data_IF_189752894376
#
_entry.id   IF_189752894376
#
_cell.length_a   1.000
_cell.length_b   1.000
_cell.length_c   1.000
_cell.angle_alpha   90.00
_cell.angle_beta   90.00
_cell.angle_gamma   90.00
#
_symmetry.space_group_name_H-M   'P 1'
#
loop_
_entity.id
_entity.type
_entity.pdbx_description
1 polymer ?
#
# COMPACT_ATOMS: atom_id res chain seq x y z
N UNK A 1 -41.92 21.13 -7.31
CA UNK A 1 -41.46 19.37 -7.50
C UNK A 1 -41.15 18.98 -5.76
N UNK A 2 -42.04 18.49 -4.90
CA UNK A 2 -41.17 17.62 -3.96
C UNK A 2 -40.71 16.46 -4.28
N UNK A 3 -39.62 16.15 -4.53
CA UNK A 3 -39.03 15.28 -4.71
C UNK A 3 -39.74 13.64 -3.56
N UNK A 4 -39.16 12.30 -4.18
CA UNK A 4 -40.15 11.01 -3.42
C UNK A 4 -39.25 10.78 -2.32
N UNK A 5 -38.70 11.70 -1.28
CA UNK A 5 -37.94 11.55 -0.26
C UNK A 5 -38.62 10.86 1.31
N UNK A 6 -38.29 9.90 1.32
CA UNK A 6 -39.13 9.09 2.40
C UNK A 6 -39.05 9.82 4.14
N UNK A 7 -40.10 10.20 4.58
CA UNK A 7 -40.12 10.95 5.24
C UNK A 7 -40.46 10.19 7.12
N UNK A 8 -40.25 8.86 6.98
CA UNK A 8 -40.03 8.03 8.05
C UNK A 8 -39.50 6.94 7.80
N UNK A 9 -38.69 6.16 8.78
CA UNK A 9 -37.98 5.32 8.97
C UNK A 9 -39.05 3.39 9.57
N UNK A 10 -40.06 4.30 10.20
CA UNK A 10 -40.69 3.51 11.25
C UNK A 10 -40.27 2.98 12.48
N UNK A 11 -38.89 2.87 12.50
CA UNK A 11 -38.15 2.24 13.82
C UNK A 11 -37.38 3.68 14.56
N UNK A 12 -37.91 3.27 15.96
CA UNK A 12 -37.42 4.40 16.76
C UNK A 12 -36.61 4.76 17.16
N UNK A 13 -35.53 4.60 16.28
CA UNK A 13 -34.23 4.86 16.62
C UNK A 13 -33.24 4.57 15.57
N UNK A 14 -33.91 4.55 13.87
CA UNK A 14 -33.23 4.67 12.67
C UNK A 14 -33.38 6.04 12.16
N UNK A 15 -32.22 6.68 11.90
CA UNK A 15 -32.65 8.19 11.00
C UNK A 15 -32.62 8.00 9.53
N UNK A 16 -33.30 8.71 8.94
CA UNK A 16 -33.00 8.91 7.45
C UNK A 16 -31.92 9.38 7.31
N UNK A 17 -31.61 8.70 5.90
CA UNK A 17 -30.08 8.83 5.42
C UNK A 17 -30.44 10.03 4.00
N UNK A 18 -29.97 11.24 4.31
CA UNK A 18 -30.25 12.46 3.50
C UNK A 18 -29.68 11.90 1.71
N UNK A 19 -28.55 11.43 1.74
CA UNK A 19 -28.17 10.88 0.69
C UNK A 19 -27.81 9.62 0.75
N UNK A 20 -28.41 8.47 0.57
CA UNK A 20 -28.30 7.24 1.07
C UNK A 20 -26.80 7.08 -0.47
N UNK A 21 -27.40 7.27 -1.85
CA UNK A 21 -25.91 6.93 -3.20
C UNK A 21 -24.51 7.46 -2.42
N UNK A 22 -24.62 8.74 -1.80
CA UNK A 22 -22.84 8.95 -1.30
C UNK A 22 -22.17 7.85 0.07
N UNK A 23 -23.35 7.93 0.54
CA UNK A 23 -22.98 6.98 1.96
C UNK A 23 -22.62 5.54 1.33
N UNK A 24 -23.32 5.30 0.69
CA UNK A 24 -23.18 3.76 -0.32
C UNK A 24 -21.64 3.51 -1.13
N UNK A 25 -21.47 4.65 -1.47
CA UNK A 25 -20.36 4.83 -2.40
C UNK A 25 -19.13 4.84 -1.34
N UNK A 26 -19.28 6.03 -0.92
CA UNK A 26 -17.75 6.09 0.29
C UNK A 26 -18.16 4.60 1.25
N UNK A 27 -18.98 3.86 1.47
CA UNK A 27 -18.53 2.75 2.06
C UNK A 27 -18.37 1.43 1.30
N UNK A 28 -18.47 1.49 0.14
CA UNK A 28 -17.75 0.83 -0.98
C UNK A 28 -16.30 0.63 -1.13
N UNK A 29 -16.35 2.36 -1.45
CA UNK A 29 -14.79 2.58 -1.50
C UNK A 29 -13.81 2.03 -0.39
N UNK A 30 -14.49 2.34 1.07
CA UNK A 30 -13.50 1.74 2.10
C UNK A 30 -13.60 -0.19 2.28
N UNK A 31 -14.28 -0.44 1.48
CA UNK A 31 -14.24 -1.36 1.18
C UNK A 31 -13.14 -2.16 0.63
N UNK A 32 -13.17 -1.21 -0.84
CA UNK A 32 -12.25 -2.48 -1.78
C UNK A 32 -10.92 -1.74 -1.43
N UNK A 33 -11.03 -0.39 -0.73
CA UNK A 33 -9.36 -0.14 0.13
C UNK A 33 -8.91 -0.91 0.91
N UNK A 34 -9.83 -1.44 1.55
CA UNK A 34 -9.53 -2.50 2.70
C UNK A 34 -9.11 -4.00 2.67
N UNK A 35 -9.45 -4.35 0.64
CA UNK A 35 -9.32 -5.58 0.14
C UNK A 35 -7.80 -5.69 -0.55
N UNK A 36 -7.37 -4.62 -0.12
CA UNK A 36 -5.65 -4.69 -0.42
C UNK A 36 -5.58 -4.71 -2.29
N UNK A 37 -6.87 -4.38 -2.77
CA UNK A 37 -6.75 -4.31 -4.64
C UNK A 37 -6.04 -3.68 -5.44
N UNK A 38 -5.14 -2.51 -4.20
CA UNK A 38 -3.80 -2.18 -5.43
C UNK A 38 -2.46 -2.41 -4.75
N UNK A 39 -2.32 -2.98 -3.61
CA UNK A 39 -0.97 -3.70 -2.87
C UNK A 39 -0.29 -5.27 -3.92
N UNK A 40 -1.10 -5.72 -4.51
CA UNK A 40 -0.77 -7.20 -5.29
C UNK A 40 -0.17 -6.42 -5.95
N UNK A 41 -0.22 -5.78 -7.13
CA UNK A 41 0.47 -5.50 -7.98
C UNK A 41 2.14 -4.90 -7.64
N UNK A 42 1.91 -4.56 -6.58
CA UNK A 42 3.10 -3.95 -5.96
C UNK A 42 4.04 -5.05 -5.21
N UNK A 43 3.57 -5.99 -4.79
CA UNK A 43 3.86 -7.17 -4.27
C UNK A 43 4.31 -8.37 -5.59
N UNK A 44 3.39 -7.95 -6.45
CA UNK A 44 4.64 -8.47 -7.60
C UNK A 44 5.53 -8.41 -8.21
N UNK A 45 5.91 -6.61 -8.36
CA UNK A 45 6.58 -6.14 -8.91
C UNK A 45 7.80 -6.29 -7.71
N UNK A 46 7.78 -6.41 -6.38
CA UNK A 46 8.83 -6.56 -5.63
C UNK A 46 9.31 -7.60 -5.55
N UNK A 47 8.69 -8.73 -5.50
CA UNK A 47 8.96 -10.37 -6.03
C UNK A 47 9.48 -10.18 -7.31
N UNK A 48 9.31 -9.88 -8.04
CA UNK A 48 10.53 -9.55 -9.75
C UNK A 48 11.38 -9.07 -9.23
N UNK A 49 11.61 -8.01 -8.83
CA UNK A 49 12.81 -7.07 -7.90
C UNK A 49 14.00 -8.14 -7.42
N UNK A 50 13.45 -8.62 -6.33
CA UNK A 50 13.96 -9.67 -5.55
C UNK A 50 14.11 -10.88 -5.92
N UNK A 51 13.75 -11.25 -6.90
CA UNK A 51 14.29 -12.37 -7.85
C UNK A 51 15.23 -11.68 -8.82
N UNK A 52 15.05 -10.72 -9.32
CA UNK A 52 16.48 -10.12 -10.11
C UNK A 52 17.75 -10.02 -9.19
N UNK A 53 17.82 -9.77 -7.97
CA UNK A 53 18.41 -9.64 -6.94
C UNK A 53 19.09 -10.73 -6.63
N UNK A 54 18.41 -11.74 -6.52
CA UNK A 54 19.04 -12.70 -6.21
C UNK A 54 19.84 -13.53 -7.41
N UNK A 55 19.38 -13.42 -8.00
CA UNK A 55 20.28 -13.81 -9.81
C UNK A 55 21.65 -13.08 -9.83
N UNK A 56 21.46 -11.71 -9.41
CA UNK A 56 23.00 -10.79 -9.50
C UNK A 56 23.68 -10.55 -8.10
N UNK A 57 23.19 -11.27 -6.90
CA UNK A 57 23.84 -11.65 -5.88
C UNK A 57 24.35 -13.03 -5.70
N UNK A 58 24.02 -13.92 -6.63
CA UNK A 58 24.71 -15.21 -6.90
C UNK A 58 26.02 -15.45 -7.64
N UNK A 59 26.21 -14.05 -8.45
CA UNK A 59 26.92 -14.09 -9.52
C UNK A 59 27.66 -13.00 -8.22
N UNK A 60 27.73 -11.78 -7.97
CA UNK A 60 28.83 -10.98 -7.09
C UNK A 60 28.76 -11.07 -6.19
N UNK A 61 29.00 -12.50 -5.30
CA UNK A 61 29.07 -13.29 -4.31
C UNK A 61 29.32 -12.00 -3.39
N UNK A 62 28.57 -11.18 -2.73
CA UNK A 62 29.20 -10.24 -1.88
C UNK A 62 29.94 -10.52 -0.37
N UNK A 63 29.35 -11.93 -0.31
CA UNK A 63 29.64 -12.56 1.28
C UNK A 63 31.28 -12.84 1.17
N UNK A 64 31.58 -12.84 -0.22
CA UNK A 64 33.36 -13.04 -0.43
C UNK A 64 34.28 -11.89 0.23
N UNK A 65 35.55 -11.85 1.11
CA UNK A 65 35.45 -10.87 2.13
C UNK A 65 36.19 -9.94 0.84
N UNK A 66 36.34 -8.82 1.38
CA UNK A 66 36.36 -7.55 0.47
C UNK A 66 37.80 -7.35 -0.12
N UNK A 67 37.79 -7.09 -1.84
CA UNK A 67 38.23 -7.46 -2.61
C UNK A 67 39.96 -6.39 -2.46
N UNK A 68 39.38 -5.22 -1.62
CA UNK A 68 40.76 -4.14 -1.14
C UNK A 68 40.18 -3.88 0.32
N UNK A 69 41.20 -3.92 1.14
CA UNK A 69 40.86 -2.88 2.42
C UNK A 69 41.12 -1.60 2.37
N UNK A 70 40.32 -0.61 3.03
CA UNK A 70 39.86 0.77 2.32
C UNK A 70 41.81 1.25 2.92
N UNK A 71 42.14 2.57 2.15
CA UNK A 71 42.90 3.63 3.11
C UNK A 71 42.92 3.72 4.59
N UNK A 72 44.23 3.77 5.20
CA UNK A 72 43.83 4.41 6.28
C UNK A 72 43.61 5.70 7.13
N UNK A 73 43.03 6.63 5.77
CA UNK A 73 42.31 7.90 5.74
C UNK A 73 41.15 8.04 5.15
N UNK A 74 40.42 7.08 4.57
CA UNK A 74 38.85 6.92 3.58
C UNK A 74 37.98 7.30 4.36
N UNK A 75 37.56 6.45 5.55
CA UNK A 75 36.52 7.09 6.25
C UNK A 75 36.80 7.54 7.55
N UNK A 76 38.08 8.37 7.07
CA UNK A 76 37.70 9.12 8.39
C UNK A 76 36.80 10.60 8.43
N UNK A 77 36.16 10.94 9.29
CA UNK A 77 35.31 11.96 9.76
C UNK A 77 35.23 12.24 11.29
N UNK A 78 35.12 14.10 11.48
CA UNK A 78 35.56 14.80 10.84
C UNK A 78 37.18 14.91 10.73
N UNK A 79 37.74 15.45 9.25
CA UNK A 79 38.76 15.91 9.73
C UNK A 79 40.17 16.51 11.02
#
# INVERSE_FOLDING_TARGET
MEGWLKKTTGLVVLAICETPHERLKISYTKILDQLQGDQIEEVILQAENELSLARKVVQEKPWEPLVEEPTANQWKWPI
#
